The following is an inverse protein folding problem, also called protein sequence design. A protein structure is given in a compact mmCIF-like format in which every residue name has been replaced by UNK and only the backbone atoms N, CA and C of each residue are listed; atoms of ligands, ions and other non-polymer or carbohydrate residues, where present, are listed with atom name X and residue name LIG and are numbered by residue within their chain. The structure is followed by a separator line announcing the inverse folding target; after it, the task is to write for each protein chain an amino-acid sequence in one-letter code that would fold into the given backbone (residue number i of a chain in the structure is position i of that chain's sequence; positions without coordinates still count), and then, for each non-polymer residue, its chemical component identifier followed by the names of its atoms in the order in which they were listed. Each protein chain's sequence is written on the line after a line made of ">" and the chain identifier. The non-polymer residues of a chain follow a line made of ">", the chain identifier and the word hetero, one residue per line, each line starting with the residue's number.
data_IF_771645014406
#
_entry.id   IF_771645014406
#
_cell.length_a   1.000
_cell.length_b   1.000
_cell.length_c   1.000
_cell.angle_alpha   90.00
_cell.angle_beta   90.00
_cell.angle_gamma   90.00
#
_symmetry.space_group_name_H-M   'P 1'
#
loop_
_entity.id
_entity.type
_entity.pdbx_description
1 polymer ?
#
# COMPACT_ATOMS: atom_id res chain seq x y z
N UNK A 1 14.29 -16.53 -12.88
CA UNK A 1 13.80 -16.15 -12.81
C UNK A 1 13.76 -16.29 -11.94
N UNK A 2 13.44 -16.12 -12.62
CA UNK A 2 12.88 -15.47 -11.84
C UNK A 2 12.25 -15.75 -11.61
N UNK A 3 12.05 -15.18 -11.73
CA UNK A 3 11.61 -14.32 -11.20
C UNK A 3 11.13 -14.47 -11.24
N UNK A 4 10.98 -14.04 -11.13
CA UNK A 4 10.49 -13.75 -10.63
C UNK A 4 10.44 -12.64 -10.61
N UNK A 5 10.33 -12.39 -10.76
CA UNK A 5 10.01 -12.02 -10.77
C UNK A 5 9.41 -11.63 -10.98
N UNK A 6 9.27 -12.00 -11.45
CA UNK A 6 8.75 -12.18 -12.64
C UNK A 6 8.46 -12.21 -12.55
N UNK A 7 8.04 -13.18 -13.14
CA UNK A 7 6.88 -13.61 -13.29
C UNK A 7 6.81 -14.47 -13.86
N UNK A 8 6.88 -15.06 -13.52
CA UNK A 8 5.86 -15.14 -14.84
C UNK A 8 4.47 -14.67 -14.92
N UNK A 9 3.90 -14.58 -16.30
CA UNK A 9 2.83 -13.92 -16.80
C UNK A 9 2.04 -14.16 -16.39
N UNK A 10 1.58 -15.73 -16.92
CA UNK A 10 0.63 -16.59 -16.81
C UNK A 10 0.12 -17.07 -15.73
N UNK A 11 0.72 -16.68 -14.97
CA UNK A 11 0.25 -17.06 -13.33
C UNK A 11 -0.30 -15.95 -12.89
N UNK A 12 -0.31 -14.47 -12.90
CA UNK A 12 -0.39 -13.07 -12.50
C UNK A 12 -2.29 -13.44 -12.54
N UNK A 13 -2.80 -12.65 -11.26
CA UNK A 13 -4.36 -12.67 -11.35
C UNK A 13 -4.92 -14.22 -10.83
N UNK A 14 -4.30 -15.08 -11.25
CA UNK A 14 -4.76 -16.18 -10.64
C UNK A 14 -4.02 -17.26 -9.99
N UNK A 15 -3.04 -16.74 -9.85
CA UNK A 15 -1.80 -17.65 -9.19
C UNK A 15 -1.73 -17.05 -7.76
N UNK A 16 -1.76 -15.61 -7.67
CA UNK A 16 -1.44 -14.74 -6.57
C UNK A 16 -2.91 -14.94 -6.04
N UNK A 17 -2.66 -15.31 -4.48
CA UNK A 17 -3.67 -15.65 -3.34
C UNK A 17 -3.94 -13.69 -3.05
N UNK A 18 -5.11 -13.71 -2.16
CA UNK A 18 -5.24 -13.03 -1.52
C UNK A 18 -4.57 -12.49 -0.62
N UNK A 19 -4.09 -12.76 -0.12
CA UNK A 19 -3.40 -12.71 1.27
C UNK A 19 -2.12 -11.98 0.57
N UNK A 20 -1.43 -12.57 -0.01
CA UNK A 20 -0.59 -11.96 -1.55
C UNK A 20 -0.68 -10.56 -1.32
N UNK A 21 -1.92 -10.49 -2.45
CA UNK A 21 -2.16 -8.81 -2.38
C UNK A 21 -2.21 -8.28 -1.34
N UNK A 22 -3.22 -8.20 -0.52
CA UNK A 22 -3.35 -7.47 0.76
C UNK A 22 -1.35 -7.27 1.28
N UNK A 23 -1.00 -8.18 1.25
CA UNK A 23 0.15 -7.89 1.86
C UNK A 23 0.85 -6.96 0.85
N UNK A 24 0.91 -7.38 -0.62
CA UNK A 24 1.74 -6.18 -1.43
C UNK A 24 0.79 -4.61 -0.80
N UNK A 25 -0.33 -4.82 -0.92
CA UNK A 25 -0.78 -3.23 -0.58
C UNK A 25 -0.45 -2.69 1.13
N UNK A 26 0.17 -3.44 1.85
CA UNK A 26 -0.21 -3.09 3.14
C UNK A 26 1.71 -2.69 3.25
N UNK A 27 2.53 -3.20 2.71
CA UNK A 27 3.61 -2.83 1.89
C UNK A 27 3.81 -1.46 1.08
N UNK A 28 3.05 -1.19 0.20
CA UNK A 28 3.17 -0.06 -0.21
C UNK A 28 2.57 1.24 0.49
N UNK A 29 2.11 1.06 1.70
CA UNK A 29 1.48 1.83 2.53
C UNK A 29 2.75 2.19 3.11
N UNK A 30 3.41 1.00 4.24
CA UNK A 30 4.40 1.55 4.90
C UNK A 30 5.61 1.64 4.04
N UNK A 31 6.26 1.53 2.88
CA UNK A 31 7.08 1.69 2.25
C UNK A 31 6.88 2.97 1.57
N UNK A 32 6.02 3.44 1.07
CA UNK A 32 6.03 4.27 0.09
C UNK A 32 4.91 5.53 0.32
N UNK A 33 4.59 5.46 1.45
CA UNK A 33 3.42 6.05 2.20
C UNK A 33 3.21 7.72 1.47
N UNK A 34 3.87 8.54 0.73
CA UNK A 34 3.84 9.71 0.41
C UNK A 34 3.30 9.40 -0.84
N UNK A 35 3.28 8.73 -1.95
CA UNK A 35 2.82 7.89 -2.92
C UNK A 35 2.07 7.05 -3.37
N UNK A 36 1.48 6.49 -2.34
CA UNK A 36 1.40 5.06 -1.72
C UNK A 36 -0.24 4.83 -3.25
N UNK A 37 -0.35 3.63 -4.11
CA UNK A 37 -1.26 3.79 -4.41
C UNK A 37 -1.83 2.24 -4.93
N UNK A 38 -2.78 2.32 -4.74
CA UNK A 38 -3.72 0.86 -4.50
C UNK A 38 -3.46 0.19 -6.36
N UNK A 39 -3.34 1.29 -7.46
CA UNK A 39 -3.96 1.08 -8.66
C UNK A 39 -1.85 0.58 -9.08
N UNK A 40 -1.07 1.01 -8.68
CA UNK A 40 0.04 0.10 -8.74
C UNK A 40 0.42 -0.89 -8.14
N UNK A 41 0.03 -1.54 -7.10
CA UNK A 41 -0.59 -2.72 -6.45
C UNK A 41 -1.30 -3.75 -7.73
N UNK A 42 -2.45 -3.33 -8.25
CA UNK A 42 -3.11 -3.86 -8.91
C UNK A 42 -2.85 -3.94 -10.40
N UNK A 43 -1.98 -2.97 -10.69
CA UNK A 43 -1.16 -3.20 -12.11
C UNK A 43 0.37 -4.01 -11.85
N UNK A 44 0.56 -4.55 -10.78
CA UNK A 44 2.18 -5.21 -10.88
C UNK A 44 1.91 -6.22 -10.29
N UNK A 45 0.36 -7.23 -10.06
CA UNK A 45 0.13 -7.99 -9.97
C UNK A 45 -0.92 -8.91 -11.26
N UNK A 46 -1.25 -7.58 -12.30
CA UNK A 46 -2.00 -7.78 -13.61
C UNK A 46 -3.93 -8.28 -12.60
N UNK A 47 -3.79 -7.80 -12.22
CA UNK A 47 -5.26 -7.61 -11.34
C UNK A 47 -6.02 -6.58 -11.43
N UNK A 48 -7.80 -6.32 -11.54
CA UNK A 48 -8.08 -5.06 -11.36
C UNK A 48 -8.02 -4.18 -10.30
N UNK A 49 -8.25 -3.25 -10.26
CA UNK A 49 -8.28 -2.33 -9.11
C UNK A 49 -9.35 -2.61 -7.84
N UNK A 50 -10.50 -2.60 -8.70
CA UNK A 50 -11.75 -2.73 -8.05
C UNK A 50 -11.46 -4.66 -7.01
N UNK A 51 -10.63 -5.32 -7.63
CA UNK A 51 -9.95 -6.80 -7.12
C UNK A 51 -10.08 -6.92 -5.91
N UNK A 52 -8.67 -6.22 -6.20
CA UNK A 52 -7.73 -5.62 -5.29
C UNK A 52 -7.80 -4.90 -4.37
N UNK A 53 -8.84 -3.97 -4.35
CA UNK A 53 -9.66 -2.90 -3.23
C UNK A 53 -10.22 -4.35 -2.27
N UNK A 54 -10.92 -4.83 -3.13
CA UNK A 54 -12.25 -5.58 -2.16
C UNK A 54 -11.42 -6.83 -1.33
N UNK A 55 -10.41 -6.77 -1.77
CA UNK A 55 -9.33 -7.94 -0.86
C UNK A 55 -8.88 -7.32 -0.07
N UNK A 56 -8.71 -6.23 0.10
CA UNK A 56 -7.98 -5.46 0.89
C UNK A 56 -9.09 -4.72 1.99
N UNK A 57 -10.34 -4.57 1.67
CA UNK A 57 -11.05 -4.52 2.92
C UNK A 57 -11.97 -6.10 3.55
N UNK A 58 -11.87 -6.67 2.96
CA UNK A 58 -12.49 -8.09 3.20
C UNK A 58 -11.75 -8.59 4.17
N UNK A 59 -10.10 -8.12 3.91
CA UNK A 59 -9.08 -8.66 5.10
C UNK A 59 -8.95 -8.00 6.09
N UNK A 60 -9.05 -6.50 6.30
CA UNK A 60 -8.55 -5.64 6.92
C UNK A 60 -9.92 -4.56 7.63
N UNK A 61 -10.86 -4.68 7.00
CA UNK A 61 -11.96 -4.58 7.28
C UNK A 61 -11.91 -2.71 7.09
N UNK A 62 -11.00 -2.29 6.52
CA UNK A 62 -10.90 -1.14 6.21
C UNK A 62 -10.25 -0.83 4.83
N UNK A 63 -10.99 0.03 4.26
CA UNK A 63 -10.69 0.35 2.66
C UNK A 63 -8.82 1.05 2.31
N UNK A 64 -8.69 0.73 1.80
CA UNK A 64 -6.98 1.13 1.56
C UNK A 64 -6.63 2.39 1.89
N UNK A 65 -7.54 3.49 1.35
CA UNK A 65 -7.50 4.54 1.80
C UNK A 65 -7.39 5.53 3.35
N UNK A 66 -8.28 4.31 3.90
CA UNK A 66 -8.52 4.85 5.28
C UNK A 66 -7.10 4.21 5.89
N UNK A 67 -6.74 3.22 5.57
CA UNK A 67 -5.49 2.07 5.92
C UNK A 67 -4.20 3.52 5.30
N UNK A 68 -4.05 3.97 4.77
CA UNK A 68 -3.27 4.96 4.21
C UNK A 68 -2.95 5.73 5.23
N UNK A 69 -4.39 6.70 4.94
CA UNK A 69 -4.72 7.71 5.89
C UNK A 69 -4.01 7.68 7.98
N UNK A 70 -4.65 6.42 8.29
CA UNK A 70 -4.20 5.89 9.25
C UNK A 70 -2.73 6.25 9.30
N UNK A 71 -2.09 5.28 8.44
CA UNK A 71 -0.57 5.01 8.46
C UNK A 71 0.36 6.73 8.49
N UNK A 72 -0.09 7.30 7.21
CA UNK A 72 -0.24 8.82 7.70
C UNK A 72 0.17 10.04 8.78
N UNK A 73 -0.87 9.82 9.42
CA UNK A 73 -1.21 10.54 10.67
C UNK A 73 -0.10 9.83 11.61
N UNK A 74 -0.21 8.39 12.10
CA UNK A 74 0.76 7.75 12.87
C UNK A 74 2.33 8.70 12.61
N UNK A 75 2.29 8.48 11.40
CA UNK A 75 3.90 8.85 11.05
C UNK A 75 4.29 10.34 11.24
N UNK A 76 2.82 11.13 10.83
CA UNK A 76 3.23 12.34 11.19
C UNK A 76 3.07 12.65 12.79
N UNK A 77 2.64 11.78 13.79
CA UNK A 77 2.63 12.24 15.08
C UNK A 77 3.70 12.33 15.67
N UNK A 78 4.46 10.67 15.04
CA UNK A 78 5.74 10.21 15.10
C UNK A 78 6.76 11.59 15.03
N UNK A 79 6.57 11.80 13.64
CA UNK A 79 7.51 12.91 13.57
C UNK A 79 7.54 14.23 14.28
N UNK A 80 5.93 14.53 15.05
CA UNK A 80 5.66 15.80 15.67
C UNK A 80 6.92 15.36 17.46
N UNK A 81 6.80 14.15 17.35
CA UNK A 81 7.38 14.02 18.97
C UNK A 81 8.88 14.10 18.74
N UNK A 82 9.12 13.33 17.74
CA UNK A 82 10.70 13.32 17.67
C UNK A 82 12.04 14.16 17.02
N UNK A 83 11.06 15.02 16.55
CA UNK A 83 11.99 16.21 15.06
C UNK A 83 11.94 17.51 16.09
N UNK A 84 12.72 18.45 15.25
CA UNK A 84 12.09 20.09 15.08
C UNK A 84 11.63 20.43 13.85
N UNK A 85 10.99 19.23 13.12
CA UNK A 85 10.29 19.83 11.76
C UNK A 85 8.96 20.31 12.31
N UNK A 86 8.40 21.67 11.99
CA UNK A 86 7.25 22.51 11.79
C UNK A 86 6.30 21.49 11.30
N UNK A 87 5.16 21.60 11.58
CA UNK A 87 3.81 21.33 10.65
C UNK A 87 3.76 21.06 9.44
N UNK A 88 4.34 22.04 8.68
CA UNK A 88 4.03 22.06 7.35
C UNK A 88 5.28 21.36 6.39
N UNK A 89 6.32 21.69 7.59
CA UNK A 89 7.45 20.04 7.05
C UNK A 89 6.89 18.84 7.13
N UNK A 90 6.31 18.63 7.96
CA UNK A 90 5.55 17.21 8.64
C UNK A 90 4.75 16.94 7.39
N UNK A 91 3.44 17.95 7.06
CA UNK A 91 2.29 17.63 6.04
C UNK A 91 3.03 17.15 4.41
N UNK A 92 4.37 17.99 4.30
CA UNK A 92 5.33 17.74 3.33
C UNK A 92 5.54 16.28 2.99
N UNK A 93 6.10 16.15 4.38
CA UNK A 93 7.03 14.55 4.76
C UNK A 93 6.05 13.49 4.44
N UNK A 94 4.91 13.28 4.83
CA UNK A 94 4.21 12.03 5.23
C UNK A 94 2.79 12.52 3.52
N UNK A 95 2.81 13.45 2.91
CA UNK A 95 2.19 13.46 1.76
C UNK A 95 0.76 13.84 1.88
#
# INVERSE_FOLDING_TARGET
>A
MVQTKNFPLETRGEAVSREALVQAALQEITQNYREASLSNVARSYGVSLAYVSECVRAQTGKTYKELLQKHRMETAARLLRRSDMNIQQIITQVG
#
